data_IF_500277124424
#
_entry.id   IF_500277124424
#
_cell.length_a   1.000
_cell.length_b   1.000
_cell.length_c   1.000
_cell.angle_alpha   90.00
_cell.angle_beta   90.00
_cell.angle_gamma   90.00
#
_symmetry.space_group_name_H-M   'P 1'
#
loop_
_entity.id
_entity.type
_entity.pdbx_description
1 polymer ?
#
# COMPACT_ATOMS: atom_id res chain seq x y z
N UNK A 1 -48.72 -29.12 -12.63
CA UNK A 1 -48.19 -28.83 -13.57
C UNK A 1 -48.65 -27.44 -14.37
N UNK A 2 -47.72 -26.64 -14.11
CA UNK A 2 -47.83 -25.39 -14.14
C UNK A 2 -46.77 -24.55 -14.18
N UNK A 3 -46.33 -24.18 -15.66
CA UNK A 3 -44.75 -23.98 -16.41
C UNK A 3 -44.56 -22.61 -15.34
N UNK A 4 -42.88 -22.60 -15.64
CA UNK A 4 -42.21 -21.83 -14.56
C UNK A 4 -41.38 -20.88 -15.94
N UNK A 5 -41.71 -20.13 -16.25
CA UNK A 5 -41.58 -18.89 -16.69
C UNK A 5 -40.08 -18.64 -16.78
N UNK A 6 -39.35 -18.92 -17.79
CA UNK A 6 -37.80 -18.26 -17.65
C UNK A 6 -38.15 -16.40 -18.44
N UNK A 7 -37.46 -16.07 -16.82
CA UNK A 7 -37.46 -14.39 -16.68
C UNK A 7 -36.18 -14.39 -17.70
N UNK A 8 -36.14 -13.65 -18.80
CA UNK A 8 -34.93 -13.22 -20.00
C UNK A 8 -33.94 -12.16 -18.74
N UNK A 9 -32.70 -12.60 -18.79
CA UNK A 9 -31.41 -12.26 -18.45
C UNK A 9 -30.93 -11.43 -19.22
N UNK A 10 -31.64 -10.25 -19.93
CA UNK A 10 -31.24 -9.19 -21.04
C UNK A 10 -30.65 -7.85 -19.74
N UNK A 11 -29.32 -7.83 -20.70
CA UNK A 11 -28.69 -6.50 -19.81
C UNK A 11 -27.36 -6.82 -18.60
N UNK A 12 -27.04 -7.62 -19.07
CA UNK A 12 -25.56 -6.87 -18.02
C UNK A 12 -24.27 -7.03 -19.33
N UNK A 13 -24.18 -5.60 -20.09
CA UNK A 13 -23.33 -5.43 -20.84
C UNK A 13 -21.85 -6.08 -19.97
N UNK A 14 -21.18 -7.37 -20.94
CA UNK A 14 -20.10 -7.64 -20.92
C UNK A 14 -18.87 -6.69 -20.67
N UNK A 15 -18.22 -6.54 -19.62
CA UNK A 15 -16.80 -5.43 -19.21
C UNK A 15 -16.42 -5.89 -20.62
N UNK A 16 -16.03 -4.33 -21.67
CA UNK A 16 -14.74 -4.67 -22.46
C UNK A 16 -15.36 -4.16 -23.58
N UNK A 17 -16.83 -4.63 -23.84
CA UNK A 17 -17.60 -4.28 -25.34
C UNK A 17 -17.55 -2.74 -25.50
N UNK A 18 -16.81 -2.00 -26.80
CA UNK A 18 -17.64 -1.42 -27.22
C UNK A 18 -19.08 -0.67 -27.29
N UNK A 19 -19.45 0.59 -27.10
CA UNK A 19 -21.04 1.14 -26.64
C UNK A 19 -21.74 0.71 -28.41
N UNK A 20 -22.47 0.31 -28.74
CA UNK A 20 -23.58 0.46 -30.09
C UNK A 20 -23.71 1.52 -30.32
N UNK A 21 -22.88 2.18 -30.94
CA UNK A 21 -22.25 3.54 -31.43
C UNK A 21 -21.02 3.81 -32.48
N UNK A 22 -20.01 2.72 -31.60
CA UNK A 22 -18.45 2.84 -32.77
C UNK A 22 -18.44 2.08 -34.08
N UNK A 23 -19.18 1.86 -34.42
CA UNK A 23 -19.38 0.86 -35.91
C UNK A 23 -19.14 1.47 -37.02
N UNK A 24 -18.40 1.71 -37.67
CA UNK A 24 -18.11 1.63 -38.87
C UNK A 24 -16.82 0.63 -39.18
N UNK A 25 -15.62 0.85 -38.35
CA UNK A 25 -14.39 0.12 -38.54
C UNK A 25 -13.26 -0.30 -37.27
N UNK A 26 -14.17 -0.25 -36.30
CA UNK A 26 -12.94 -0.45 -35.17
C UNK A 26 -13.00 -1.99 -34.60
N UNK A 27 -11.86 -2.35 -34.42
CA UNK A 27 -12.18 -3.80 -34.02
C UNK A 27 -11.44 -3.84 -32.03
N UNK A 28 -12.51 -4.60 -32.11
CA UNK A 28 -12.69 -4.52 -30.14
C UNK A 28 -11.11 -5.60 -29.77
N UNK A 29 -10.86 -4.71 -28.33
CA UNK A 29 -10.04 -5.34 -27.65
C UNK A 29 -9.47 -6.88 -27.62
N UNK A 30 -10.66 -7.49 -27.29
CA UNK A 30 -10.63 -9.35 -28.16
C UNK A 30 -10.30 -9.50 -28.22
N UNK A 31 -10.44 -8.95 -29.82
CA UNK A 31 -9.87 -9.22 -31.39
C UNK A 31 -8.16 -8.83 -31.75
N UNK A 32 -8.82 -7.39 -30.97
CA UNK A 32 -6.86 -6.95 -31.40
C UNK A 32 -5.62 -7.79 -30.46
N UNK A 33 -6.26 -7.99 -29.66
CA UNK A 33 -4.89 -8.29 -28.51
C UNK A 33 -5.34 -10.31 -28.49
N UNK A 34 -6.27 -10.83 -29.52
CA UNK A 34 -6.06 -11.89 -29.46
C UNK A 34 -4.97 -13.15 -29.36
N UNK A 35 -3.97 -12.08 -29.79
CA UNK A 35 -2.49 -12.76 -29.39
C UNK A 35 -2.10 -12.00 -27.74
N UNK A 36 -2.12 -12.68 -26.95
CA UNK A 36 -1.42 -12.01 -25.71
C UNK A 36 0.15 -11.57 -25.69
N UNK A 37 1.10 -12.15 -26.23
CA UNK A 37 2.51 -11.51 -26.51
C UNK A 37 2.52 -10.16 -27.65
N UNK A 38 1.05 -10.01 -27.91
CA UNK A 38 1.22 -8.14 -28.71
C UNK A 38 0.97 -7.47 -27.76
N UNK A 39 0.70 -7.94 -26.29
CA UNK A 39 0.24 -6.81 -25.56
C UNK A 39 1.50 -6.10 -24.54
N UNK A 40 1.61 -4.55 -24.99
CA UNK A 40 2.79 -4.28 -24.08
C UNK A 40 1.99 -2.68 -24.30
N UNK A 41 3.12 -1.74 -23.48
CA UNK A 41 2.57 -0.62 -23.71
C UNK A 41 2.70 0.33 -25.10
N UNK A 42 3.38 -0.08 -25.96
CA UNK A 42 3.06 0.47 -27.16
C UNK A 42 2.18 0.47 -27.73
N UNK A 43 2.02 -0.94 -27.47
CA UNK A 43 0.52 -1.66 -28.81
C UNK A 43 -0.78 -1.03 -28.19
N UNK A 44 -1.00 -1.27 -26.55
CA UNK A 44 -2.00 -0.87 -26.03
C UNK A 44 -2.14 1.29 -26.36
N UNK A 45 -1.08 1.51 -26.11
CA UNK A 45 -1.13 3.09 -27.03
C UNK A 45 -1.42 3.04 -28.24
N UNK A 46 -1.09 2.52 -28.94
CA UNK A 46 -1.48 2.90 -30.24
C UNK A 46 -2.84 2.22 -30.72
N UNK A 47 -3.52 1.34 -29.85
CA UNK A 47 -5.19 1.08 -30.06
C UNK A 47 -5.46 2.14 -29.41
N UNK A 48 -5.69 2.45 -28.22
CA UNK A 48 -6.35 3.79 -27.54
C UNK A 48 -5.47 5.43 -28.44
N UNK A 49 -4.99 5.05 -29.53
CA UNK A 49 -5.30 6.40 -29.91
C UNK A 49 -5.89 6.22 -31.30
N UNK A 50 -5.75 5.04 -32.16
CA UNK A 50 -6.91 4.17 -32.98
C UNK A 50 -8.39 5.04 -32.17
N UNK A 51 -8.92 4.31 -31.13
CA UNK A 51 -9.92 4.54 -30.40
C UNK A 51 -10.66 6.18 -30.58
N UNK A 52 -9.47 6.93 -30.25
CA UNK A 52 -9.69 8.43 -30.10
C UNK A 52 -9.43 8.67 -31.18
N UNK A 53 -9.52 8.61 -32.51
CA UNK A 53 -9.30 9.29 -33.57
C UNK A 53 -10.21 8.65 -34.58
N UNK A 54 -10.76 7.28 -34.05
CA UNK A 54 -12.31 6.94 -34.09
C UNK A 54 -13.42 8.06 -33.76
N UNK A 55 -13.30 8.20 -32.63
CA UNK A 55 -14.38 9.20 -31.58
C UNK A 55 -14.81 10.71 -32.23
N UNK A 56 -12.74 11.09 -32.67
CA UNK A 56 -12.71 12.72 -33.51
C UNK A 56 -13.19 12.59 -34.67
N UNK A 57 -13.21 11.62 -35.43
CA UNK A 57 -13.48 11.46 -37.05
C UNK A 57 -15.31 10.96 -37.24
N UNK A 58 -15.68 10.44 -36.18
CA UNK A 58 -17.42 10.33 -36.09
C UNK A 58 -17.59 12.39 -36.06
N UNK A 59 -17.29 13.24 -35.53
CA UNK A 59 -18.11 14.36 -35.48
C UNK A 59 -19.12 14.66 -34.44
N UNK A 60 -19.35 13.86 -33.38
CA UNK A 60 -20.47 13.66 -32.50
C UNK A 60 -20.07 14.23 -31.14
N UNK A 61 -20.93 15.31 -31.02
CA UNK A 61 -20.17 15.72 -29.84
C UNK A 61 -20.77 15.28 -28.51
N UNK A 62 -21.82 14.63 -28.86
CA UNK A 62 -23.15 13.96 -27.67
C UNK A 62 -22.16 12.68 -27.13
N UNK A 63 -22.09 12.08 -28.43
CA UNK A 63 -20.94 10.55 -28.50
C UNK A 63 -19.75 10.64 -27.94
N UNK A 64 -18.97 11.82 -28.09
CA UNK A 64 -17.45 12.12 -27.24
C UNK A 64 -18.33 12.36 -26.38
N UNK A 65 -18.83 13.09 -25.34
CA UNK A 65 -19.17 13.60 -24.03
C UNK A 65 -19.57 11.72 -23.59
N UNK A 66 -20.39 11.47 -24.06
CA UNK A 66 -20.67 9.77 -23.75
C UNK A 66 -20.15 9.04 -23.51
N UNK A 67 -18.59 9.05 -24.55
CA UNK A 67 -17.52 8.03 -24.16
C UNK A 67 -16.44 8.64 -23.00
N UNK A 68 -16.46 9.56 -23.19
CA UNK A 68 -15.67 10.73 -21.58
C UNK A 68 -16.19 10.81 -20.52
N UNK A 69 -17.27 10.29 -20.04
CA UNK A 69 -18.05 10.21 -19.03
C UNK A 69 -17.86 9.11 -18.32
N UNK A 70 -17.20 9.09 -16.98
CA UNK A 70 -16.86 8.36 -16.15
C UNK A 70 -18.24 7.10 -16.12
N UNK A 71 -18.05 5.81 -16.03
CA UNK A 71 -18.71 4.75 -16.20
C UNK A 71 -19.56 4.57 -14.87
N UNK A 72 -20.73 4.96 -14.89
CA UNK A 72 -21.36 5.63 -13.80
C UNK A 72 -21.13 3.92 -12.35
N UNK A 73 -21.44 2.82 -12.97
CA UNK A 73 -21.40 1.72 -12.91
C UNK A 73 -19.94 1.06 -12.94
N UNK A 74 -18.97 1.50 -13.58
CA UNK A 74 -17.69 1.07 -13.32
C UNK A 74 -17.40 0.68 -11.09
N UNK A 75 -17.95 -0.49 -10.93
CA UNK A 75 -17.32 -0.27 -9.97
C UNK A 75 -15.54 0.00 -9.85
N UNK A 76 -15.84 1.20 -8.66
CA UNK A 76 -14.22 1.84 -8.40
C UNK A 76 -13.83 0.79 -8.01
N UNK A 77 -12.61 0.12 -9.16
CA UNK A 77 -11.54 -0.59 -8.95
C UNK A 77 -10.53 -0.50 -7.80
N UNK A 78 -10.37 0.99 -7.05
CA UNK A 78 -9.53 1.07 -6.31
C UNK A 78 -11.15 1.83 -5.24
N UNK A 79 -11.40 2.21 -3.37
CA UNK A 79 -12.42 2.51 -3.16
C UNK A 79 -11.45 4.21 -3.06
N UNK A 80 -12.13 4.56 -2.45
CA UNK A 80 -12.00 5.92 -2.67
C UNK A 80 -11.10 6.61 -1.54
N UNK A 81 -9.48 7.37 -2.01
CA UNK A 81 -8.65 7.60 -1.54
C UNK A 81 -8.91 8.13 0.06
N UNK A 82 -8.49 7.82 0.64
CA UNK A 82 -8.80 8.51 2.12
C UNK A 82 -7.38 7.67 3.21
N UNK A 83 -6.32 8.65 3.18
CA UNK A 83 -4.80 8.11 4.13
C UNK A 83 -5.31 7.56 4.91
N UNK A 84 -6.40 8.00 6.06
CA UNK A 84 -6.33 6.94 7.64
C UNK A 84 -7.30 5.99 7.14
N UNK A 85 -7.94 5.70 6.23
CA UNK A 85 -8.55 4.17 6.09
C UNK A 85 -7.87 3.79 4.95
N UNK A 86 -6.54 3.72 4.75
CA UNK A 86 -5.39 2.88 4.18
C UNK A 86 -4.89 1.91 5.03
N UNK A 87 -4.92 1.91 6.47
CA UNK A 87 -4.49 0.86 7.50
C UNK A 87 -5.84 0.19 7.59
N UNK A 88 -7.32 0.49 7.17
CA UNK A 88 -8.83 -0.26 8.24
C UNK A 88 -9.06 -0.18 6.64
N UNK A 89 -10.25 0.57 6.33
CA UNK A 89 -11.26 0.29 5.43
C UNK A 89 -10.74 0.09 4.35
N UNK A 90 -9.68 0.19 3.66
CA UNK A 90 -9.29 0.27 2.30
C UNK A 90 -8.16 -0.74 2.21
N UNK A 91 -7.65 -1.29 3.68
CA UNK A 91 -6.04 -2.24 3.28
C UNK A 91 -6.26 -3.04 2.56
N UNK A 92 -7.91 -3.60 2.50
CA UNK A 92 -7.70 -4.86 1.23
C UNK A 92 -7.21 -4.41 0.02
N UNK A 93 -7.51 -3.13 -0.33
CA UNK A 93 -7.00 -2.98 -1.63
C UNK A 93 -5.53 -2.56 -1.68
N UNK A 94 -4.58 -2.47 -0.74
CA UNK A 94 -3.50 -2.65 -0.80
C UNK A 94 -2.13 -3.48 -0.15
N UNK A 95 -2.89 -5.30 -0.86
CA UNK A 95 -1.77 -6.18 -0.21
C UNK A 95 -0.34 -5.98 -0.23
N UNK A 96 0.23 -6.07 0.48
CA UNK A 96 1.43 -5.88 0.62
C UNK A 96 2.35 -4.83 1.29
N UNK A 97 3.14 -4.36 1.03
CA UNK A 97 3.61 -3.34 1.69
C UNK A 97 3.66 -2.14 0.60
N UNK A 98 2.98 -0.96 1.97
CA UNK A 98 2.52 0.33 1.30
C UNK A 98 3.63 1.06 1.98
N UNK A 99 4.37 1.81 0.61
CA UNK A 99 4.96 2.66 1.50
C UNK A 99 4.48 4.51 1.05
N UNK A 100 4.35 5.17 2.31
CA UNK A 100 3.66 6.79 2.49
C UNK A 100 4.78 7.05 2.19
N UNK A 101 4.89 8.53 1.44
CA UNK A 101 5.96 9.31 1.27
C UNK A 101 5.06 10.24 2.16
N UNK A 102 5.88 11.03 2.75
CA UNK A 102 5.44 12.41 3.83
C UNK A 102 6.66 13.07 4.37
N UNK A 103 6.73 14.42 4.27
CA UNK A 103 7.44 15.34 5.10
C UNK A 103 7.88 14.72 6.60
N UNK A 104 6.65 14.56 7.41
CA UNK A 104 6.72 14.19 8.77
C UNK A 104 6.30 12.60 9.00
N UNK A 105 6.78 11.52 8.86
CA UNK A 105 6.70 10.61 8.06
C UNK A 105 6.39 9.63 10.17
N UNK A 106 6.88 9.81 10.67
CA UNK A 106 6.82 9.95 11.93
C UNK A 106 5.12 10.35 12.20
N UNK A 107 4.74 11.69 12.61
CA UNK A 107 3.47 12.31 12.65
C UNK A 107 2.42 11.53 12.19
N UNK A 108 2.98 11.19 10.63
CA UNK A 108 1.36 10.33 10.04
C UNK A 108 1.35 9.00 10.36
N UNK A 109 2.27 8.41 10.65
CA UNK A 109 1.94 7.32 11.09
C UNK A 109 1.53 7.17 12.18
N UNK A 110 1.52 7.97 13.23
CA UNK A 110 0.78 7.63 14.10
C UNK A 110 -0.73 8.41 14.04
N UNK A 111 -0.83 9.50 13.19
CA UNK A 111 -2.42 9.82 12.71
C UNK A 111 -3.04 8.96 12.32
N UNK A 112 -1.81 7.89 11.02
CA UNK A 112 -3.29 6.37 10.69
C UNK A 112 -3.35 5.42 11.28
N UNK A 113 -2.59 5.33 12.22
CA UNK A 113 -2.51 4.47 13.31
C UNK A 113 -3.45 4.34 14.67
N UNK A 114 -3.66 5.78 14.83
CA UNK A 114 -4.39 6.20 16.22
C UNK A 114 -6.12 4.65 16.27
N UNK A 115 -6.48 4.57 15.48
CA UNK A 115 -7.59 3.51 15.73
C UNK A 115 -7.06 2.31 16.53
N UNK A 116 -6.05 2.32 15.83
CA UNK A 116 -5.19 0.76 16.84
C UNK A 116 -4.62 0.86 17.87
N UNK A 117 -4.06 1.93 18.21
CA UNK A 117 -3.56 2.16 19.02
C UNK A 117 -4.14 2.16 20.47
N UNK A 118 -5.58 3.05 20.32
CA UNK A 118 -5.97 2.73 21.29
C UNK A 118 -6.66 1.18 21.63
N UNK A 119 -6.18 0.22 21.44
CA UNK A 119 -6.71 -1.37 21.29
C UNK A 119 -5.30 -1.87 21.68
N UNK A 120 -4.12 -1.36 21.59
CA UNK A 120 -2.63 -2.10 22.04
C UNK A 120 -2.74 -2.57 23.35
N UNK A 121 -2.47 -3.85 23.47
CA UNK A 121 -2.20 -4.25 24.79
C UNK A 121 -1.04 -3.51 25.46
N UNK A 122 -0.65 -3.78 26.91
CA UNK A 122 0.36 -3.54 26.80
C UNK A 122 1.57 -4.62 26.95
N UNK A 123 3.07 -4.13 26.60
CA UNK A 123 4.19 -5.14 26.76
C UNK A 123 4.28 -6.08 27.45
N UNK A 124 4.16 -5.25 28.63
CA UNK A 124 4.22 -5.89 30.15
C UNK A 124 3.23 -7.25 30.39
N UNK A 125 1.91 -6.88 29.70
CA UNK A 125 0.69 -7.64 30.04
C UNK A 125 1.51 -9.18 29.10
N UNK A 126 1.34 -8.78 27.79
CA UNK A 126 2.17 -9.82 26.73
C UNK A 126 3.28 -10.68 27.70
N UNK A 127 4.14 -10.32 28.12
CA UNK A 127 5.61 -10.70 28.81
C UNK A 127 5.15 -11.86 30.02
N UNK A 128 3.82 -11.35 30.60
CA UNK A 128 3.50 -11.56 31.96
C UNK A 128 3.03 -13.44 31.47
N UNK A 129 2.26 -13.58 30.10
CA UNK A 129 1.68 -14.22 29.26
C UNK A 129 2.97 -15.21 28.95
N UNK A 130 3.46 -14.60 28.28
CA UNK A 130 4.87 -15.41 27.54
C UNK A 130 5.22 -16.35 29.09
N UNK A 131 5.49 -15.24 29.94
CA UNK A 131 6.07 -15.86 31.11
C UNK A 131 5.11 -17.50 31.92
N UNK A 132 4.05 -17.02 31.81
CA UNK A 132 3.22 -18.03 32.23
C UNK A 132 2.46 -19.37 31.24
N UNK A 133 2.85 -18.93 30.37
CA UNK A 133 3.18 -20.22 29.16
C UNK A 133 4.38 -20.86 29.16
N UNK A 134 5.44 -20.73 29.85
CA UNK A 134 6.63 -21.12 30.00
C UNK A 134 7.00 -21.89 31.00
N UNK A 135 6.53 -21.39 32.38
CA UNK A 135 5.90 -22.26 33.53
C UNK A 135 5.30 -23.28 33.56
N UNK A 136 4.10 -22.87 32.64
CA UNK A 136 3.33 -24.22 32.59
C UNK A 136 3.77 -25.05 31.39
N UNK A 137 4.43 -24.78 30.76
CA UNK A 137 5.16 -25.76 29.33
C UNK A 137 6.20 -26.47 30.16
N UNK A 138 7.66 -25.71 31.09
CA UNK A 138 8.08 -26.47 32.11
C UNK A 138 7.35 -27.47 33.35
N UNK A 139 6.32 -27.32 33.49
CA UNK A 139 5.55 -28.11 34.45
C UNK A 139 5.07 -29.55 33.69
N UNK A 140 4.53 -29.33 32.56
CA UNK A 140 3.91 -30.03 31.57
C UNK A 140 5.05 -31.15 31.05
N UNK A 141 5.89 -30.66 30.75
CA UNK A 141 7.26 -31.46 30.71
C UNK A 141 8.22 -32.12 31.82
N UNK A 142 7.87 -31.81 33.03
CA UNK A 142 8.45 -32.26 34.06
C UNK A 142 7.16 -33.85 34.72
N UNK A 143 5.43 -33.51 34.30
CA UNK A 143 4.83 -34.39 34.34
C UNK A 143 4.98 -35.57 33.13
N UNK A 144 5.30 -35.48 31.71
CA UNK A 144 5.56 -36.09 30.72
C UNK A 144 7.03 -36.77 30.75
N UNK A 145 7.87 -36.49 31.80
CA UNK A 145 9.34 -36.98 32.04
C UNK A 145 8.36 -38.20 33.01
N UNK A 146 7.79 -38.50 33.46
CA UNK A 146 6.87 -39.28 34.54
C UNK A 146 5.99 -39.86 33.56
N UNK A 147 5.39 -39.89 32.57
CA UNK A 147 4.57 -40.43 31.83
C UNK A 147 4.93 -40.67 29.85
N UNK A 148 5.02 -41.70 29.65
CA UNK A 148 6.00 -42.17 28.03
C UNK A 148 4.87 -41.51 27.41
N UNK A 149 4.04 -40.96 26.88
CA UNK A 149 3.39 -40.23 25.96
C UNK A 149 4.14 -39.36 25.35
N UNK A 150 4.62 -39.36 24.08
CA UNK A 150 5.18 -38.45 22.75
C UNK A 150 3.75 -37.27 22.37
N UNK A 151 3.21 -36.50 23.24
CA UNK A 151 1.92 -35.76 22.16
C UNK A 151 3.11 -34.21 22.18
N UNK A 152 2.84 -34.03 20.96
CA UNK A 152 3.38 -32.59 20.53
C UNK A 152 3.52 -31.51 21.77
N UNK A 153 5.20 -31.34 21.54
CA UNK A 153 5.38 -29.66 22.57
C UNK A 153 4.31 -28.88 22.61
N UNK A 154 3.61 -28.25 23.50
CA UNK A 154 2.85 -27.03 23.24
C UNK A 154 3.67 -25.68 22.77
N UNK A 155 3.10 -25.39 21.12
CA UNK A 155 3.74 -24.17 20.83
C UNK A 155 3.45 -22.98 21.88
N UNK A 156 4.27 -22.68 22.18
CA UNK A 156 4.26 -20.68 22.82
C UNK A 156 3.46 -19.91 22.36
N UNK A 157 2.14 -19.27 22.30
CA UNK A 157 1.21 -18.31 21.30
C UNK A 157 1.67 -17.00 21.98
N UNK A 158 2.12 -16.12 21.14
CA UNK A 158 1.98 -14.72 21.33
C UNK A 158 0.18 -14.47 21.51
N UNK A 159 0.44 -13.87 22.39
CA UNK A 159 -1.38 -12.96 22.77
C UNK A 159 -1.44 -11.54 22.33
N UNK A 160 -1.26 -11.71 21.33
CA UNK A 160 -1.38 -10.46 20.33
C UNK A 160 -2.43 -10.87 19.38
N UNK A 161 -3.54 -9.73 19.56
CA UNK A 161 -4.91 -10.47 18.83
C UNK A 161 -4.33 -10.49 17.30
N UNK A 162 -4.95 -10.86 16.37
CA UNK A 162 -4.77 -11.50 15.72
C UNK A 162 -5.11 -9.81 14.56
N UNK A 163 -6.79 -9.43 15.08
CA UNK A 163 -7.24 -8.03 14.46
C UNK A 163 -6.61 -6.93 15.22
N UNK A 164 -5.54 -6.70 15.28
CA UNK A 164 -4.53 -6.17 15.63
C UNK A 164 -2.91 -5.96 14.18
N UNK A 165 -3.44 -6.93 13.67
CA UNK A 165 -1.76 -6.98 12.77
C UNK A 165 -2.44 -6.69 11.25
N UNK A 166 -1.65 -6.04 11.29
CA UNK A 166 -2.64 -5.10 9.75
C UNK A 166 -2.82 -6.01 8.46
N UNK A 167 -3.54 -6.03 7.51
CA UNK A 167 -3.98 -7.36 6.28
C UNK A 167 -3.90 -8.58 7.35
N UNK A 168 -3.98 -9.00 8.11
CA UNK A 168 -4.06 -10.36 8.60
C UNK A 168 -5.66 -10.45 8.10
N UNK A 169 -5.88 -11.88 8.39
CA UNK A 169 -7.71 -12.37 7.88
C UNK A 169 -8.54 -12.12 9.17
N UNK A 170 -8.10 -11.96 10.38
CA UNK A 170 -8.97 -11.21 11.27
C UNK A 170 -9.07 -9.78 11.23
N UNK A 171 -7.83 -9.17 10.97
CA UNK A 171 -8.18 -7.95 10.72
C UNK A 171 -8.96 -7.51 9.51
N UNK A 172 -8.66 -7.82 8.29
CA UNK A 172 -9.50 -7.91 7.03
C UNK A 172 -11.22 -7.92 7.14
N UNK A 173 -11.85 -9.11 8.37
CA UNK A 173 -12.90 -9.34 8.29
C UNK A 173 -13.34 -8.55 9.39
N UNK A 174 -12.76 -7.81 10.49
CA UNK A 174 -13.08 -6.97 11.14
C UNK A 174 -13.00 -5.17 10.93
N UNK A 175 -12.00 -4.71 10.18
CA UNK A 175 -11.85 -3.53 9.88
C UNK A 175 -12.26 -3.35 8.23
N UNK A 176 -12.38 -4.01 7.85
CA UNK A 176 -12.72 -4.12 5.97
C UNK A 176 -13.93 -4.87 5.91
N UNK A 177 -15.16 -4.80 6.54
CA UNK A 177 -16.32 -5.39 6.08
C UNK A 177 -17.12 -5.12 4.93
N UNK A 178 -16.88 -4.09 4.11
CA UNK A 178 -17.01 -3.66 2.53
C UNK A 178 -16.44 -4.52 1.78
N UNK A 179 -14.87 -5.42 2.19
CA UNK A 179 -14.28 -5.70 1.10
C UNK A 179 -15.18 -6.71 0.29
N UNK A 180 -15.04 -6.67 -0.91
CA UNK A 180 -15.52 -7.74 -1.80
C UNK A 180 -15.22 -8.82 -1.68
N UNK A 181 -16.02 -10.06 -1.68
CA UNK A 181 -15.26 -11.69 -1.75
C UNK A 181 -14.16 -11.93 -2.66
N UNK A 182 -13.97 -11.37 -3.77
CA UNK A 182 -12.81 -11.85 -4.91
C UNK A 182 -11.86 -11.03 -4.42
N UNK A 183 -11.68 -9.82 -3.28
CA UNK A 183 -10.41 -9.19 -3.32
C UNK A 183 -8.97 -10.00 -2.91
N UNK A 184 -8.10 -9.78 -3.89
CA UNK A 184 -6.96 -10.11 -3.44
C UNK A 184 -6.42 -9.98 -2.57
N UNK A 185 -5.65 -11.09 -1.42
CA UNK A 185 -5.41 -11.05 -0.06
C UNK A 185 -3.86 -11.59 -0.65
N UNK A 186 -2.86 -11.41 0.20
CA UNK A 186 -1.85 -11.81 0.97
C UNK A 186 -1.43 -12.20 1.47
N UNK A 187 -1.59 -13.31 2.37
CA UNK A 187 -1.87 -14.02 3.68
C UNK A 187 -0.45 -13.17 4.48
N UNK A 188 -0.63 -12.67 5.41
CA UNK A 188 0.40 -12.05 6.34
C UNK A 188 0.09 -13.08 7.62
N UNK A 189 1.47 -13.65 7.86
CA UNK A 189 2.29 -14.20 8.92
C UNK A 189 2.06 -13.64 9.98
N UNK A 190 1.43 -14.12 11.09
CA UNK A 190 1.10 -13.24 12.72
C UNK A 190 2.78 -13.69 13.25
N UNK A 191 2.60 -12.60 14.17
CA UNK A 191 3.77 -11.85 15.10
C UNK A 191 4.25 -13.23 16.05
N UNK A 192 5.37 -13.71 16.15
CA UNK A 192 5.63 -14.90 16.85
C UNK A 192 6.10 -14.58 18.15
N UNK A 193 6.63 -14.66 18.93
CA UNK A 193 6.92 -15.00 20.54
C UNK A 193 8.11 -14.32 20.44
N UNK A 194 9.41 -14.43 19.83
CA UNK A 194 11.03 -14.85 19.20
C UNK A 194 10.38 -13.35 18.18
N UNK A 195 9.58 -12.63 17.73
CA UNK A 195 9.59 -11.17 17.06
C UNK A 195 8.70 -10.27 18.50
N UNK A 196 8.07 -10.35 19.37
CA UNK A 196 7.53 -9.78 20.06
C UNK A 196 9.27 -9.05 20.84
N UNK A 197 9.80 -10.68 21.23
CA UNK A 197 11.09 -10.20 22.00
C UNK A 197 12.26 -9.54 21.12
N UNK A 198 12.54 -9.70 19.99
CA UNK A 198 13.53 -8.61 19.26
C UNK A 198 12.85 -7.15 19.33
N UNK A 199 11.62 -7.12 18.71
CA UNK A 199 11.25 -5.47 19.15
C UNK A 199 11.04 -5.21 20.07
N UNK A 200 11.12 -5.85 21.43
CA UNK A 200 10.92 -4.97 22.69
C UNK A 200 12.12 -4.61 23.26
N UNK A 201 13.51 -5.18 21.90
CA UNK A 201 14.66 -4.86 22.58
C UNK A 201 15.05 -3.31 21.66
N UNK A 202 14.48 -2.75 20.67
CA UNK A 202 14.31 -1.74 19.99
C UNK A 202 14.39 -0.36 20.71
N UNK A 203 15.39 0.48 20.59
CA UNK A 203 15.54 1.80 21.57
C UNK A 203 14.44 2.65 20.85
N UNK A 204 13.05 2.18 21.32
CA UNK A 204 12.22 3.34 20.60
C UNK A 204 10.69 3.20 21.59
N UNK A 205 9.94 3.99 21.98
CA UNK A 205 8.67 3.51 23.05
C UNK A 205 7.85 2.60 22.06
N UNK A 206 7.14 2.01 24.05
CA UNK A 206 6.21 0.99 23.51
C UNK A 206 5.46 1.09 22.62
N UNK A 207 4.81 2.24 22.31
CA UNK A 207 4.26 2.59 21.03
C UNK A 207 4.71 2.12 19.64
N UNK A 208 5.92 2.42 19.39
CA UNK A 208 6.46 1.79 18.11
C UNK A 208 6.91 0.29 18.36
N UNK A 209 6.56 -0.26 19.13
CA UNK A 209 6.92 -1.37 19.28
C UNK A 209 5.69 -2.20 19.03
N UNK A 210 4.51 -1.57 19.90
CA UNK A 210 3.36 -2.27 19.38
C UNK A 210 2.74 -1.86 17.47
N UNK A 211 3.04 -1.10 17.37
CA UNK A 211 3.10 -0.29 15.98
C UNK A 211 3.93 -1.86 14.92
N UNK A 212 5.15 -1.99 15.47
CA UNK A 212 5.93 -2.62 14.51
C UNK A 212 5.38 -4.20 14.95
N UNK A 213 4.69 -4.62 15.73
CA UNK A 213 4.51 -6.09 16.23
C UNK A 213 2.42 -5.89 15.09
N UNK A 214 2.21 -4.93 15.07
CA UNK A 214 1.07 -4.77 14.28
C UNK A 214 1.42 -4.95 13.04
N UNK A 215 2.42 -4.58 12.10
CA UNK A 215 2.80 -4.60 11.44
C UNK A 215 2.78 -2.95 10.62
N UNK A 216 3.27 -2.36 11.16
CA UNK A 216 3.17 -0.44 10.51
C UNK A 216 4.60 -0.41 11.44
N UNK A 217 5.36 1.00 10.46
CA UNK A 217 6.61 1.82 11.13
C UNK A 217 6.80 2.54 10.67
N UNK A 218 7.55 3.15 10.79
CA UNK A 218 8.09 4.51 10.27
C UNK A 218 9.31 4.74 9.83
N UNK A 219 10.04 5.54 8.73
CA UNK A 219 11.51 5.50 8.40
C UNK A 219 11.24 7.13 8.84
N UNK A 220 11.91 7.10 10.09
CA UNK A 220 12.10 8.57 10.69
C UNK A 220 13.60 9.05 11.14
N UNK A 221 14.54 8.97 10.84
CA UNK A 221 15.94 9.12 11.59
C UNK A 221 15.53 9.71 13.10
N UNK A 222 14.76 10.52 13.53
CA UNK A 222 14.38 11.29 14.49
C UNK A 222 14.03 10.30 15.61
N UNK A 223 12.98 8.90 15.06
CA UNK A 223 13.11 7.70 16.04
C UNK A 223 14.39 7.07 16.64
N UNK A 224 15.70 7.20 16.35
CA UNK A 224 16.61 6.71 16.33
C UNK A 224 17.43 7.60 17.90
N UNK A 225 17.09 6.92 18.73
CA UNK A 225 18.34 7.89 19.94
C UNK A 225 19.26 8.52 19.52
N UNK A 226 20.30 7.58 18.58
CA UNK A 226 21.56 7.72 18.36
C UNK A 226 21.98 7.85 17.21
N UNK A 227 21.87 9.26 15.77
CA UNK A 227 21.94 8.99 14.65
C UNK A 227 22.99 8.24 14.59
N UNK A 228 24.81 7.86 15.32
CA UNK A 228 25.32 7.61 14.61
C UNK A 228 25.16 5.64 14.23
N UNK A 229 24.23 4.92 15.44
CA UNK A 229 24.18 3.89 15.15
C UNK A 229 22.25 3.46 15.30
N UNK A 230 21.71 4.10 13.91
CA UNK A 230 20.26 4.03 13.54
C UNK A 230 19.68 2.47 13.93
N UNK A 231 19.21 2.13 14.61
CA UNK A 231 19.17 0.78 15.21
C UNK A 231 17.91 0.48 14.83
N UNK A 232 16.63 1.02 14.98
CA UNK A 232 15.35 1.46 14.59
C UNK A 232 14.96 1.51 13.15
N UNK A 233 15.72 2.74 12.71
CA UNK A 233 15.60 2.35 11.46
C UNK A 233 15.80 1.76 10.19
N UNK A 234 17.31 1.19 10.82
CA UNK A 234 17.92 -0.17 10.20
C UNK A 234 17.01 -1.03 10.29
N UNK A 235 15.99 -1.57 11.69
CA UNK A 235 15.60 -2.71 11.82
C UNK A 235 14.31 -2.63 10.87
N UNK A 236 13.43 -1.55 10.57
CA UNK A 236 12.59 -0.95 9.70
C UNK A 236 12.30 -1.68 8.32
N UNK A 237 14.15 -0.71 7.71
CA UNK A 237 14.53 -1.34 6.72
C UNK A 237 14.48 -2.97 5.86
N UNK A 238 15.26 -3.63 7.10
CA UNK A 238 15.64 -5.16 7.25
C UNK A 238 13.30 -5.73 6.82
N UNK A 239 12.93 -5.19 8.07
CA UNK A 239 11.76 -6.08 7.93
C UNK A 239 10.87 -5.61 6.77
N UNK A 240 11.19 -4.43 6.01
CA UNK A 240 10.21 -3.72 5.01
C UNK A 240 11.04 -5.22 3.92
N UNK A 241 12.34 -5.83 3.60
CA UNK A 241 12.92 -6.65 2.87
C UNK A 241 12.29 -8.27 3.06
N UNK A 242 12.24 -8.26 4.56
CA UNK A 242 11.36 -9.76 5.20
C UNK A 242 9.55 -9.93 4.87
N UNK A 243 8.94 -8.80 4.32
CA UNK A 243 7.93 -8.35 4.04
C UNK A 243 7.09 -8.55 5.77
N UNK A 244 8.00 -8.38 6.87
CA UNK A 244 7.48 -8.01 7.82
C UNK A 244 6.35 -7.17 8.03
N UNK A 245 6.41 -5.98 7.20
CA UNK A 245 5.87 -4.52 7.56
C UNK A 245 4.54 -4.23 6.22
N UNK A 246 3.78 -3.84 6.81
CA UNK A 246 2.25 -3.48 5.55
C UNK A 246 2.25 -2.48 5.17
N UNK A 247 2.59 -1.61 6.33
CA UNK A 247 2.01 -0.03 6.08
C UNK A 247 3.92 0.36 6.63
N UNK A 248 4.74 1.50 5.95
CA UNK A 248 5.62 2.20 6.25
C UNK A 248 5.72 3.83 5.85
N UNK A 249 5.69 4.92 7.07
CA UNK A 249 5.79 5.81 6.83
C UNK A 249 7.11 6.23 6.06
N UNK A 250 7.51 7.29 5.45
CA UNK A 250 9.08 7.50 5.36
C UNK A 250 9.19 8.89 4.25
N UNK A 251 10.36 9.52 5.19
CA UNK A 251 10.70 10.95 4.60
C UNK A 251 11.89 11.19 3.33
N UNK A 252 12.00 12.06 2.70
CA UNK A 252 12.98 12.24 1.74
C UNK A 252 14.31 11.41 1.94
N UNK A 253 14.57 10.78 3.68
CA UNK A 253 16.15 10.44 3.69
C UNK A 253 16.02 8.98 3.26
N UNK A 254 14.59 8.24 3.25
CA UNK A 254 14.54 6.80 2.28
C UNK A 254 14.73 6.82 0.92
N UNK A 255 15.00 8.20 0.06
CA UNK A 255 14.92 7.57 -1.44
C UNK A 255 16.43 7.37 -1.64
N UNK A 256 17.56 7.88 -0.72
CA UNK A 256 19.45 7.36 -1.18
C UNK A 256 19.53 6.44 -0.58
N UNK A 257 18.98 5.44 0.18
CA UNK A 257 19.54 4.53 1.11
C UNK A 257 18.97 3.19 1.05
N UNK A 258 17.59 2.95 0.25
CA UNK A 258 17.05 1.31 0.45
C UNK A 258 16.51 0.80 -0.87
N UNK A 259 16.87 -0.45 -1.33
CA UNK A 259 16.59 -1.09 -2.43
C UNK A 259 15.05 -1.99 -2.23
N UNK A 260 14.11 -1.37 -1.53
CA UNK A 260 12.81 -2.33 -0.97
C UNK A 260 12.00 -2.22 -2.17
N UNK A 261 11.11 -2.90 -2.57
CA UNK A 261 10.35 -3.28 -3.39
C UNK A 261 8.64 -2.44 -2.18
N UNK A 262 8.22 -1.74 -3.06
CA UNK A 262 6.60 -2.05 -2.35
C UNK A 262 5.57 -2.49 -3.02
N UNK A 263 4.77 -2.82 -2.83
CA UNK A 263 3.28 -3.31 -4.03
C UNK A 263 2.93 -2.01 -4.01
N UNK A 264 2.44 -0.84 -3.07
CA UNK A 264 1.68 0.29 -3.47
C UNK A 264 2.76 1.72 -2.82
N UNK A 265 2.65 2.52 -3.18
CA UNK A 265 3.70 4.14 -2.82
C UNK A 265 2.59 5.06 -2.88
N UNK A 266 2.33 5.86 -1.95
CA UNK A 266 1.52 6.54 -1.89
C UNK A 266 2.05 7.93 -1.73
N UNK A 267 2.13 9.54 -2.32
CA UNK A 267 2.73 10.32 -2.67
C UNK A 267 1.66 11.32 -1.74
N UNK A 268 1.93 11.92 -0.43
CA UNK A 268 0.96 13.07 0.11
C UNK A 268 1.37 14.41 -0.01
N UNK A 269 0.46 14.84 -0.29
CA UNK A 269 0.32 16.35 -0.32
C UNK A 269 1.86 17.04 0.21
N UNK A 270 2.28 16.67 1.34
CA UNK A 270 3.19 17.35 2.40
C UNK A 270 4.62 16.94 1.55
N UNK A 271 4.54 15.92 0.94
CA UNK A 271 5.93 15.40 0.61
C UNK A 271 5.95 16.57 -0.75
N UNK A 272 4.88 15.88 -1.98
CA UNK A 272 5.21 16.36 -3.13
C UNK A 272 5.28 17.64 -3.38
N UNK A 273 4.65 18.98 -2.03
CA UNK A 273 5.18 20.31 -2.04
C UNK A 273 6.40 20.80 -2.02
N UNK A 274 6.86 19.72 -1.14
CA UNK A 274 9.00 20.04 -0.72
C UNK A 274 9.40 19.56 -1.73
N UNK A 275 8.97 18.23 -2.24
CA UNK A 275 9.91 17.13 -3.18
C UNK A 275 10.01 17.48 -4.90
N UNK A 276 10.98 17.19 -5.70
CA UNK A 276 11.17 17.41 -6.81
C UNK A 276 10.40 16.43 -7.46
N UNK A 277 10.21 16.47 -9.03
CA UNK A 277 9.57 15.40 -9.83
C UNK A 277 10.66 14.35 -9.49
N UNK A 278 11.66 14.38 -9.44
CA UNK A 278 12.99 12.91 -9.62
C UNK A 278 12.61 12.72 -8.02
N UNK A 279 12.57 13.44 -7.07
CA UNK A 279 12.47 12.61 -5.94
C UNK A 279 10.97 12.00 -5.46
N UNK A 280 10.37 12.30 -6.45
CA UNK A 280 8.69 11.61 -6.48
C UNK A 280 8.75 10.15 -7.21
N UNK A 281 9.68 10.45 -8.41
CA UNK A 281 9.49 9.31 -9.68
C UNK A 281 10.48 8.67 -8.71
N UNK A 282 11.36 8.78 -8.33
CA UNK A 282 12.39 7.99 -7.42
C UNK A 282 11.47 6.95 -5.75
N UNK A 283 10.49 7.68 -5.45
CA UNK A 283 9.90 6.66 -4.43
C UNK A 283 8.37 6.26 -5.62
N UNK A 284 7.85 6.28 -6.41
CA UNK A 284 7.06 5.37 -7.40
C UNK A 284 7.81 4.33 -8.36
N UNK A 285 9.06 4.83 -8.48
CA UNK A 285 10.15 4.08 -8.82
C UNK A 285 10.42 2.17 -7.79
N UNK A 286 10.03 2.64 -6.92
CA UNK A 286 9.69 1.61 -5.66
C UNK A 286 8.57 0.61 -6.00
N UNK A 287 7.52 1.13 -6.60
CA UNK A 287 5.90 0.59 -6.84
C UNK A 287 6.44 -0.39 -7.87
N UNK A 288 5.67 -2.02 -7.94
CA UNK A 288 5.23 -3.11 -9.13
C UNK A 288 7.02 -3.50 -9.76
N UNK A 289 8.33 -3.33 -8.81
CA UNK A 289 9.21 -4.55 -9.28
C UNK A 289 8.57 -5.90 -9.65
N UNK A 290 9.58 -6.27 -11.28
CA UNK A 290 9.17 -7.35 -11.85
C UNK A 290 9.83 -8.62 -10.91
N UNK A 291 9.30 -9.33 -11.00
CA UNK A 291 9.68 -10.56 -10.20
C UNK A 291 9.34 -10.65 -8.60
N UNK A 292 8.98 -9.56 -7.84
CA UNK A 292 8.81 -9.38 -6.28
C UNK A 292 7.44 -9.17 -6.27
N UNK A 293 6.90 -7.89 -6.63
CA UNK A 293 5.38 -7.76 -6.49
C UNK A 293 4.30 -8.29 -7.84
N UNK A 294 3.47 -9.11 -7.50
CA UNK A 294 2.22 -9.36 -8.68
C UNK A 294 1.32 -8.23 -9.26
N UNK A 295 1.59 -6.88 -8.59
CA UNK A 295 0.98 -5.44 -9.01
C UNK A 295 1.53 -4.62 -8.31
N UNK A 296 1.46 -3.55 -8.81
CA UNK A 296 1.72 -2.06 -8.34
C UNK A 296 1.27 -0.99 -8.27
N UNK A 297 1.10 0.01 -7.78
CA UNK A 297 0.62 0.99 -7.61
C UNK A 297 0.92 2.34 -7.11
N UNK A 298 0.64 3.47 -7.59
CA UNK A 298 1.21 4.98 -7.34
C UNK A 298 0.06 5.89 -6.89
N UNK A 299 -0.38 5.89 -5.62
CA UNK A 299 -0.97 7.17 -5.14
C UNK A 299 -0.46 8.22 -4.87
N UNK A 300 -1.20 9.44 -5.68
CA UNK A 300 -0.83 10.36 -5.36
C UNK A 300 -1.74 11.41 -4.29
N UNK A 301 -2.23 12.19 -3.52
CA UNK A 301 -2.75 12.46 -2.26
C UNK A 301 -3.95 14.00 -3.71
N UNK A 302 -3.05 14.25 -4.43
CA UNK A 302 -3.17 16.04 -5.41
C UNK A 302 -3.69 15.07 -7.08
N UNK A 303 -4.24 15.53 -7.72
CA UNK A 303 -4.15 15.36 -8.91
C UNK A 303 -3.31 16.14 -9.95
N UNK A 304 -2.86 17.51 -9.28
CA UNK A 304 -1.76 18.25 -9.70
C UNK A 304 -0.61 17.42 -9.74
N UNK A 305 -0.37 17.10 -8.99
CA UNK A 305 0.91 16.12 -8.83
C UNK A 305 1.48 14.92 -9.83
N UNK A 306 0.17 14.33 -10.07
CA UNK A 306 -0.14 13.37 -11.32
C UNK A 306 0.17 14.17 -12.49
N UNK A 307 -0.31 15.64 -12.63
CA UNK A 307 -0.18 16.56 -13.83
C UNK A 307 1.64 16.69 -13.56
N UNK A 308 2.09 17.38 -12.84
CA UNK A 308 3.36 17.91 -12.35
C UNK A 308 4.53 16.59 -12.84
N UNK A 309 4.32 15.66 -12.87
CA UNK A 309 4.60 14.07 -13.19
C UNK A 309 4.65 14.19 -14.56
N UNK A 310 3.87 14.00 -15.16
CA UNK A 310 3.69 13.11 -16.31
C UNK A 310 3.29 14.79 -17.60
N UNK A 311 2.72 15.42 -17.11
CA UNK A 311 2.73 16.52 -18.07
C UNK A 311 4.29 17.48 -18.87
N UNK A 312 4.89 17.33 -18.03
CA UNK A 312 6.48 18.18 -18.36
C UNK A 312 7.21 17.43 -18.95
N UNK A 313 7.48 17.45 -20.04
CA UNK A 313 8.91 16.51 -21.04
C UNK A 313 10.29 16.72 -20.70
N UNK A 314 10.12 17.74 -19.44
CA UNK A 314 11.47 19.02 -18.92
C UNK A 314 11.30 18.94 -17.32
N UNK A 315 12.04 17.30 -16.94
CA UNK A 315 12.16 17.42 -15.94
C UNK A 315 13.49 18.73 -15.34
N UNK A 316 13.95 19.64 -16.13
CA UNK A 316 14.29 21.01 -15.71
C UNK A 316 13.69 21.96 -14.98
N UNK A 317 12.42 21.96 -15.04
CA UNK A 317 11.71 22.91 -14.66
C UNK A 317 11.53 23.19 -13.21
N UNK A 318 11.84 21.73 -12.39
CA UNK A 318 11.49 21.46 -11.44
C UNK A 318 12.45 22.30 -10.45
N UNK A 319 13.98 22.04 -11.27
CA UNK A 319 15.32 21.90 -10.45
C UNK A 319 15.37 23.53 -10.82
N UNK A 320 15.32 23.89 -12.02
CA UNK A 320 15.69 25.57 -11.98
C UNK A 320 14.55 25.79 -11.00
N UNK A 321 13.38 25.97 -10.73
CA UNK A 321 12.55 26.33 -9.64
C UNK A 321 13.26 26.24 -8.48
N UNK A 322 13.46 25.07 -8.11
CA UNK A 322 14.48 24.77 -7.34
C UNK A 322 15.78 25.52 -7.00
N UNK A 323 16.25 25.64 -7.51
CA UNK A 323 17.87 26.34 -7.93
C UNK A 323 17.53 27.66 -7.88
N UNK A 324 16.49 28.42 -8.22
CA UNK A 324 15.84 30.04 -8.02
C UNK A 324 15.77 30.09 -6.51
N UNK A 325 14.56 29.12 -6.44
CA UNK A 325 14.38 29.60 -4.89
C UNK A 325 15.62 29.24 -4.05
N UNK A 326 16.35 28.99 -4.41
CA UNK A 326 17.88 28.19 -3.25
C UNK A 326 18.70 29.66 -3.27
N UNK A 327 19.12 30.28 -4.41
CA UNK A 327 19.36 31.50 -4.88
C UNK A 327 18.90 32.84 -4.36
N UNK A 328 17.48 33.10 -4.07
CA UNK A 328 16.77 33.90 -3.86
C UNK A 328 16.99 33.54 -2.11
N UNK A 329 17.07 32.07 -1.63
CA UNK A 329 17.23 32.44 -0.22
C UNK A 329 18.68 32.78 0.34
N UNK A 330 19.91 32.32 -0.65
CA UNK A 330 21.04 32.98 -0.31
C UNK A 330 21.12 34.11 -0.17
N UNK A 331 20.95 35.10 -1.70
CA UNK A 331 20.97 36.14 -1.57
C UNK A 331 20.18 37.14 -0.68
N UNK A 332 19.18 36.55 0.05
CA UNK A 332 18.29 37.45 1.56
C UNK A 332 19.29 37.18 2.61
N UNK A 333 19.78 36.00 2.41
CA UNK A 333 21.29 35.32 3.74
C UNK A 333 20.31 34.60 5.07
N UNK A 334 19.09 34.08 3.60
CA UNK A 334 18.27 32.75 5.23
C UNK A 334 16.96 33.55 5.45
N UNK A 335 16.60 34.67 4.90
CA UNK A 335 15.38 35.28 5.49
C UNK A 335 14.17 35.42 4.66
N UNK A 336 14.56 34.71 2.88
CA UNK A 336 13.38 34.46 2.71
C UNK A 336 13.66 32.60 2.10
N UNK A 337 12.87 31.69 2.27
CA UNK A 337 12.93 30.90 2.08
C UNK A 337 11.18 30.73 0.85
#
# INVERSE_FOLDING_TARGET
MTGIAARDRSSSTPEGKLKDGFKKDMVTPEVKFADLSELHHASIRSYSLELLNCVSEQGDDDFAKEFCKPDADADSLFPQFDLSEMLFGNAYAFPGLTLVADDHPLEQMLKMSEKLQEQFPRASDIEADIKKQEESAVKEKKFKEDDEQQDEAPQMKLKFSPDLVIQSDSFLKRWCPKRPEKAHTIPRVLPTVNEFLSIKKLPVDERWQMLALAGAGSFDPKLDSDPSNPVYTQWVHESMTQNKLACVTAGKEFTWGANVPASTVVVTKSFAETTSVAGMLQYVGRAARRGLTTHGQAIFERDEDLQRIFASPDGLSTEALTMERYAEWWLSRGKVW
#
